data_IF_167384043366
#
_entry.id   IF_167384043366
#
_cell.length_a   1.000
_cell.length_b   1.000
_cell.length_c   1.000
_cell.angle_alpha   90.00
_cell.angle_beta   90.00
_cell.angle_gamma   90.00
#
_symmetry.space_group_name_H-M   'P 1'
#
loop_
_entity.id
_entity.type
_entity.pdbx_description
1 polymer ?
#
# COMPACT_ATOMS: atom_id res chain seq x y z
N UNK A 1 46.73 42.75 13.48
CA UNK A 1 46.11 43.43 13.02
C UNK A 1 46.04 43.20 11.51
N UNK A 2 45.15 43.01 10.75
CA UNK A 2 43.56 43.35 10.93
C UNK A 2 42.73 41.76 10.55
N UNK A 3 41.66 41.83 11.00
CA UNK A 3 40.50 40.59 10.56
C UNK A 3 39.51 41.13 8.79
N UNK A 4 39.28 40.10 8.05
CA UNK A 4 38.37 40.22 7.66
C UNK A 4 37.70 38.83 7.20
N UNK A 5 37.03 38.00 7.89
CA UNK A 5 35.43 37.69 7.50
C UNK A 5 35.05 37.23 6.67
N UNK A 6 35.03 35.70 6.82
CA UNK A 6 34.34 34.59 6.21
C UNK A 6 32.68 35.15 5.72
N UNK A 7 32.35 35.67 4.74
CA UNK A 7 30.84 35.71 4.63
C UNK A 7 30.47 34.19 4.31
N UNK A 8 29.53 33.86 5.62
CA UNK A 8 28.86 32.57 5.68
C UNK A 8 27.15 33.17 4.62
N UNK A 9 27.54 32.79 3.10
CA UNK A 9 26.51 33.03 2.73
C UNK A 9 25.57 31.71 2.94
N UNK A 10 24.59 31.67 3.51
CA UNK A 10 22.90 30.76 4.02
C UNK A 10 22.10 30.48 2.56
N UNK A 11 22.35 29.83 1.98
CA UNK A 11 21.58 29.47 0.51
C UNK A 11 20.68 28.60 1.21
N UNK A 12 19.57 29.22 2.14
CA UNK A 12 18.36 28.37 2.33
C UNK A 12 17.28 28.46 0.91
N UNK A 13 17.91 27.25 -0.02
CA UNK A 13 16.87 26.41 -0.64
C UNK A 13 16.16 25.16 -0.19
N UNK A 14 14.64 26.15 0.07
CA UNK A 14 14.02 25.58 0.75
C UNK A 14 12.98 25.40 -0.97
N UNK A 15 13.19 24.53 -1.80
CA UNK A 15 12.34 23.94 -2.55
C UNK A 15 11.63 22.59 -2.26
N UNK A 16 10.36 22.39 -1.73
CA UNK A 16 9.75 21.69 -2.05
C UNK A 16 9.02 20.92 -3.24
N UNK A 17 9.83 19.87 -3.65
CA UNK A 17 9.41 19.54 -4.67
C UNK A 17 7.41 19.21 -4.83
N UNK A 18 7.05 20.29 -5.33
CA UNK A 18 5.77 20.34 -5.82
C UNK A 18 5.41 19.15 -6.45
N UNK A 19 5.18 18.04 -5.92
CA UNK A 19 4.84 16.80 -6.76
C UNK A 19 3.42 17.75 -7.64
N UNK A 20 3.21 17.68 -8.53
CA UNK A 20 1.99 17.64 -9.27
C UNK A 20 0.95 16.64 -9.34
N UNK A 21 0.49 16.30 -8.07
CA UNK A 21 -0.62 15.82 -8.28
C UNK A 21 -1.75 16.57 -8.83
N UNK A 22 -2.29 16.51 -9.72
CA UNK A 22 -3.66 16.57 -9.72
C UNK A 22 -4.47 16.09 -9.34
N UNK A 23 -5.45 16.44 -8.18
CA UNK A 23 -5.73 16.28 -7.13
C UNK A 23 -7.38 16.27 -8.13
N UNK A 24 -7.47 15.09 -8.93
CA UNK A 24 -8.61 14.64 -8.56
C UNK A 24 -9.51 14.45 -8.02
N UNK A 25 -10.35 14.85 -6.92
CA UNK A 25 -11.21 14.56 -5.87
C UNK A 25 -11.89 13.13 -6.53
N UNK A 26 -11.45 11.93 -7.23
CA UNK A 26 -12.24 10.99 -7.88
C UNK A 26 -12.82 11.05 -6.33
N UNK A 27 -14.16 11.33 -5.88
CA UNK A 27 -15.42 11.04 -5.28
C UNK A 27 -15.51 9.25 -5.87
N UNK A 28 -15.84 8.75 -4.62
CA UNK A 28 -15.85 7.44 -4.12
C UNK A 28 -16.75 6.75 -5.37
N UNK A 29 -16.96 6.70 -6.43
CA UNK A 29 -17.84 7.00 -7.36
C UNK A 29 -18.60 5.07 -6.94
N UNK A 30 -19.71 5.27 -6.38
CA UNK A 30 -20.71 4.02 -5.97
C UNK A 30 -20.54 2.89 -7.29
N UNK A 31 -19.90 1.61 -6.76
CA UNK A 31 -20.13 0.80 -7.70
C UNK A 31 -21.14 0.94 -8.84
N UNK A 32 -20.56 1.13 -10.31
CA UNK A 32 -21.87 0.79 -11.15
C UNK A 32 -22.72 -0.23 -10.78
N UNK A 33 -23.97 0.20 -11.34
CA UNK A 33 -25.17 -0.61 -10.69
C UNK A 33 -24.85 -2.12 -11.18
N UNK A 34 -24.28 -2.05 -12.64
CA UNK A 34 -24.01 -3.31 -13.20
C UNK A 34 -22.81 -4.31 -12.99
N UNK A 35 -21.95 -3.30 -12.02
CA UNK A 35 -20.74 -4.13 -11.22
C UNK A 35 -21.35 -4.59 -10.20
N UNK A 36 -22.78 -4.20 -8.75
CA UNK A 36 -23.15 -4.83 -8.55
C UNK A 36 -23.71 -6.09 -8.41
N UNK A 37 -24.42 -6.09 -9.89
CA UNK A 37 -25.35 -7.17 -10.37
C UNK A 37 -24.73 -8.12 -10.86
N UNK A 38 -23.05 -7.58 -11.54
CA UNK A 38 -22.76 -8.85 -12.22
C UNK A 38 -22.13 -9.52 -10.95
N UNK A 39 -21.86 -8.95 -9.83
CA UNK A 39 -21.00 -9.58 -8.35
C UNK A 39 -22.51 -10.65 -7.95
N UNK A 40 -23.19 -9.82 -7.89
CA UNK A 40 -24.48 -11.06 -7.22
C UNK A 40 -24.99 -12.62 -7.92
N UNK A 41 -25.28 -12.25 -9.10
CA UNK A 41 -25.55 -13.18 -10.37
C UNK A 41 -24.31 -13.90 -11.08
N UNK A 42 -23.20 -13.59 -11.12
CA UNK A 42 -22.28 -14.33 -11.91
C UNK A 42 -22.05 -15.59 -11.26
N UNK A 43 -22.34 -16.43 -9.88
CA UNK A 43 -21.78 -17.61 -9.54
C UNK A 43 -23.38 -18.89 -9.72
N UNK A 44 -24.36 -17.62 -9.88
CA UNK A 44 -25.21 -18.35 -10.30
C UNK A 44 -25.62 -18.87 -11.70
N UNK A 45 -25.32 -17.82 -12.41
CA UNK A 45 -25.09 -17.81 -13.95
C UNK A 45 -24.10 -19.54 -14.21
N UNK A 46 -22.89 -19.04 -13.50
CA UNK A 46 -21.66 -19.71 -13.89
C UNK A 46 -22.39 -21.34 -12.94
N UNK A 47 -22.85 -21.43 -12.11
CA UNK A 47 -23.48 -22.75 -11.49
C UNK A 47 -24.53 -23.22 -12.51
N UNK A 48 -24.93 -22.73 -13.33
CA UNK A 48 -26.05 -23.07 -14.24
C UNK A 48 -25.67 -23.27 -15.58
N UNK A 49 -24.41 -22.95 -15.69
CA UNK A 49 -23.60 -23.37 -17.12
C UNK A 49 -22.26 -23.97 -16.95
N UNK A 50 -21.74 -24.58 -16.45
CA UNK A 50 -20.48 -24.78 -15.91
C UNK A 50 -18.95 -24.75 -16.72
N UNK A 51 -19.90 -24.74 -18.52
CA UNK A 51 -18.83 -25.06 -19.64
C UNK A 51 -18.61 -23.89 -20.18
N UNK A 52 -19.60 -22.81 -19.97
CA UNK A 52 -19.45 -21.79 -20.81
C UNK A 52 -18.07 -21.23 -20.41
N UNK A 53 -17.70 -20.03 -21.65
CA UNK A 53 -16.70 -19.02 -21.23
C UNK A 53 -16.92 -18.01 -20.04
N UNK A 54 -16.46 -17.88 -19.46
CA UNK A 54 -16.78 -16.26 -18.86
C UNK A 54 -16.90 -15.59 -19.85
N UNK A 55 -16.47 -14.51 -20.84
CA UNK A 55 -17.11 -13.83 -22.06
C UNK A 55 -18.52 -14.12 -22.09
N UNK A 56 -19.32 -15.24 -22.62
CA UNK A 56 -20.33 -15.47 -22.67
C UNK A 56 -21.55 -15.72 -21.12
N UNK A 57 -20.83 -15.53 -20.43
CA UNK A 57 -21.60 -15.41 -18.92
C UNK A 57 -21.51 -13.62 -19.12
N UNK A 58 -20.68 -13.23 -19.18
CA UNK A 58 -20.84 -11.76 -19.01
C UNK A 58 -21.80 -11.03 -19.83
N UNK A 59 -21.87 -11.64 -21.47
CA UNK A 59 -22.66 -11.57 -22.64
C UNK A 59 -24.13 -11.76 -21.96
N UNK A 60 -24.93 -12.89 -21.30
CA UNK A 60 -26.02 -12.82 -20.35
C UNK A 60 -26.29 -12.23 -19.83
N UNK A 61 -25.59 -12.30 -18.65
CA UNK A 61 -25.60 -11.35 -17.38
C UNK A 61 -25.81 -9.58 -17.80
N UNK A 62 -25.10 -9.44 -18.90
CA UNK A 62 -25.75 -8.08 -19.44
C UNK A 62 -26.89 -7.81 -19.93
N UNK A 63 -27.53 -8.88 -20.73
CA UNK A 63 -28.85 -9.37 -21.19
C UNK A 63 -29.79 -9.56 -20.09
N UNK A 64 -29.63 -9.68 -18.86
CA UNK A 64 -30.65 -9.72 -18.45
C UNK A 64 -30.67 -8.49 -17.84
N UNK A 65 -29.48 -7.99 -17.41
CA UNK A 65 -29.09 -6.67 -16.45
C UNK A 65 -30.04 -5.40 -17.21
N UNK A 66 -30.12 -5.41 -18.22
CA UNK A 66 -31.15 -4.41 -19.70
C UNK A 66 -32.09 -5.13 -19.50
N UNK A 67 -32.50 -6.39 -19.07
CA UNK A 67 -34.03 -7.13 -18.98
C UNK A 67 -34.37 -7.08 -17.54
N UNK A 68 -34.00 -6.45 -16.62
CA UNK A 68 -34.02 -6.75 -15.43
C UNK A 68 -35.15 -5.08 -15.15
N UNK A 69 -36.18 -5.05 -13.97
CA UNK A 69 -36.79 -3.66 -13.56
C UNK A 69 -35.86 -2.57 -13.40
N UNK A 70 -35.98 -1.31 -13.16
CA UNK A 70 -34.97 -0.66 -12.45
C UNK A 70 -35.35 -0.86 -11.32
N UNK A 71 -36.48 -0.84 -10.33
CA UNK A 71 -36.60 -1.07 -9.12
C UNK A 71 -35.98 -2.15 -8.63
N UNK A 72 -35.49 -3.47 -9.20
CA UNK A 72 -34.77 -4.57 -8.09
C UNK A 72 -33.16 -3.84 -8.52
N UNK A 73 -32.89 -3.14 -9.85
CA UNK A 73 -31.57 -3.25 -9.85
C UNK A 73 -30.66 -2.25 -8.55
N UNK A 74 -32.15 -1.15 -8.09
CA UNK A 74 -31.90 -0.18 -6.94
C UNK A 74 -31.58 -0.77 -5.55
N UNK A 75 -32.75 -1.72 -5.22
CA UNK A 75 -32.51 -3.00 -3.99
C UNK A 75 -31.24 -3.45 -3.89
N UNK A 76 -30.75 -4.00 -5.40
CA UNK A 76 -29.18 -4.98 -5.49
C UNK A 76 -28.41 -3.73 -5.29
N UNK A 77 -28.28 -2.50 -5.80
CA UNK A 77 -27.19 -1.25 -5.13
C UNK A 77 -27.28 -1.04 -3.75
N UNK A 78 -28.11 -0.80 -3.20
CA UNK A 78 -28.33 -0.49 -1.84
C UNK A 78 -27.89 -2.05 -0.98
N UNK A 79 -28.30 -2.93 -1.24
CA UNK A 79 -28.00 -4.48 -0.70
C UNK A 79 -26.71 -5.02 -0.64
N UNK A 80 -25.74 -4.97 -2.23
CA UNK A 80 -24.66 -4.94 -2.57
C UNK A 80 -23.84 -5.15 -1.10
N UNK A 81 -22.91 -5.98 -0.94
CA UNK A 81 -21.73 -5.96 -0.13
C UNK A 81 -20.68 -5.05 0.15
N UNK A 82 -21.08 -3.77 0.27
CA UNK A 82 -20.02 -2.55 0.19
C UNK A 82 -18.47 -3.65 0.72
N UNK A 83 -17.72 -4.11 -0.25
CA UNK A 83 -16.36 -4.16 -0.01
C UNK A 83 -15.89 -2.82 0.47
N UNK A 84 -15.47 -2.49 1.57
CA UNK A 84 -14.92 -1.35 2.40
C UNK A 84 -13.63 -1.02 1.36
N UNK A 85 -13.97 -0.72 0.78
CA UNK A 85 -12.41 0.13 -0.05
C UNK A 85 -12.32 1.51 0.48
N UNK A 86 -11.20 1.26 1.33
CA UNK A 86 -10.85 2.23 2.18
C UNK A 86 -11.03 3.73 1.11
N UNK A 87 -11.49 4.16 2.24
CA UNK A 87 -11.82 5.76 1.26
C UNK A 87 -10.09 6.25 1.23
N UNK A 88 -10.22 7.53 0.56
CA UNK A 88 -8.83 8.27 0.25
C UNK A 88 -9.04 9.15 1.35
N UNK A 89 -9.43 9.44 2.40
CA UNK A 89 -9.05 9.55 3.40
C UNK A 89 -8.38 8.68 4.36
N UNK A 90 -9.17 7.67 4.90
CA UNK A 90 -8.15 5.94 5.63
C UNK A 90 -7.09 6.16 5.10
N UNK A 91 -7.05 5.51 3.50
CA UNK A 91 -5.26 5.60 3.17
C UNK A 91 -4.23 6.73 3.00
N UNK A 92 -5.22 7.99 2.97
CA UNK A 92 -3.86 9.05 3.74
C UNK A 92 -3.80 8.96 5.38
N UNK A 93 -4.12 8.72 6.06
CA UNK A 93 -4.24 8.42 7.25
C UNK A 93 -3.40 7.51 7.46
N UNK A 94 -4.03 6.40 6.92
CA UNK A 94 -2.59 4.90 7.25
C UNK A 94 -1.20 5.42 6.07
N UNK A 95 -1.35 6.42 5.32
CA UNK A 95 0.24 6.63 4.89
C UNK A 95 0.89 7.76 6.19
N UNK A 96 -0.09 8.47 6.87
CA UNK A 96 0.57 9.48 8.13
C UNK A 96 1.60 8.66 8.71
N UNK A 97 0.52 7.16 9.35
CA UNK A 97 0.97 6.66 10.28
C UNK A 97 2.07 6.00 10.14
N UNK A 98 2.62 5.00 9.03
CA UNK A 98 3.34 4.36 7.89
C UNK A 98 4.69 5.47 8.15
N UNK A 99 4.33 6.64 7.66
CA UNK A 99 5.46 7.90 7.66
C UNK A 99 6.26 7.79 9.18
N UNK A 100 5.07 8.15 9.84
CA UNK A 100 5.74 8.69 11.38
C UNK A 100 6.20 7.30 11.75
N UNK A 101 5.70 5.98 11.63
CA UNK A 101 6.67 4.64 12.12
C UNK A 101 7.86 4.70 11.64
N UNK A 102 7.83 5.06 10.52
CA UNK A 102 9.53 4.69 9.47
C UNK A 102 10.27 5.67 9.98
N UNK A 103 9.57 7.40 10.17
CA UNK A 103 10.44 8.20 10.97
C UNK A 103 11.48 7.34 12.49
N UNK A 104 10.45 6.91 12.97
CA UNK A 104 11.05 6.33 14.34
C UNK A 104 11.69 4.77 14.48
N UNK A 105 12.17 4.61 13.24
CA UNK A 105 13.37 3.43 12.52
C UNK A 105 12.60 2.17 12.53
N UNK A 106 11.40 1.92 12.26
CA UNK A 106 10.11 1.16 11.64
C UNK A 106 11.09 0.09 10.34
N UNK A 107 11.52 -0.77 10.56
CA UNK A 107 12.41 -1.47 9.84
C UNK A 107 11.67 -2.05 8.28
N UNK A 108 12.47 -1.26 6.97
CA UNK A 108 11.92 -1.50 5.65
C UNK A 108 12.13 -3.09 5.40
N UNK A 109 10.90 -3.56 4.42
CA UNK A 109 11.16 -4.56 3.98
C UNK A 109 11.64 -4.89 2.83
N UNK A 110 12.36 -5.85 3.08
CA UNK A 110 13.77 -6.66 1.71
C UNK A 110 13.37 -7.03 0.93
N UNK A 111 13.72 -6.93 0.36
CA UNK A 111 13.19 -8.21 -0.95
C UNK A 111 13.50 -9.94 -0.69
N UNK A 112 11.55 -9.82 -0.84
CA UNK A 112 11.15 -11.22 -0.02
C UNK A 112 10.75 -12.16 -1.46
N UNK A 113 11.19 -12.09 -2.60
CA UNK A 113 10.96 -13.07 -3.84
C UNK A 113 12.37 -12.88 -4.58
N UNK A 114 13.23 -14.23 -5.08
CA UNK A 114 14.10 -14.38 -5.40
C UNK A 114 14.37 -13.59 -6.69
N UNK A 115 13.19 -12.93 -7.63
CA UNK A 115 13.12 -11.95 -8.83
C UNK A 115 13.59 -10.82 -8.12
N UNK A 116 13.16 -10.82 -6.95
CA UNK A 116 13.52 -8.69 -6.58
C UNK A 116 14.50 -9.03 -6.02
N UNK A 117 14.84 -10.16 -4.98
CA UNK A 117 16.53 -10.26 -4.89
C UNK A 117 17.25 -10.38 -6.12
N UNK A 118 17.04 -10.68 -7.61
CA UNK A 118 17.82 -10.56 -8.41
C UNK A 118 17.90 -9.43 -9.25
N UNK A 119 17.04 -8.86 -9.39
CA UNK A 119 16.96 -7.39 -10.19
C UNK A 119 17.15 -6.22 -9.19
N UNK A 120 16.90 -6.79 -7.82
CA UNK A 120 18.29 -5.24 -7.06
C UNK A 120 19.48 -5.57 -7.06
N UNK A 121 19.94 -6.75 -7.28
CA UNK A 121 21.10 -6.84 -7.46
C UNK A 121 21.89 -6.52 -8.66
N UNK A 122 20.98 -6.66 -10.17
CA UNK A 122 21.22 -6.60 -11.25
C UNK A 122 21.11 -4.88 -11.87
N UNK A 123 20.04 -4.62 -10.84
CA UNK A 123 20.31 -2.73 -10.44
C UNK A 123 20.84 -1.92 -9.53
N UNK A 124 21.67 -2.25 -9.14
CA UNK A 124 22.76 -2.18 -8.50
C UNK A 124 23.95 -1.22 -9.13
N UNK A 125 24.32 -0.02 -8.53
CA UNK A 125 25.05 0.41 -9.19
C UNK A 125 24.40 2.16 -10.37
N UNK A 126 23.01 1.84 -10.70
CA UNK A 126 22.56 2.67 -11.62
C UNK A 126 22.80 3.88 -11.30
N UNK A 127 22.80 4.68 -10.41
CA UNK A 127 22.79 5.94 -9.81
C UNK A 127 23.35 7.14 -10.80
N UNK A 128 22.48 7.76 -11.11
CA UNK A 128 22.64 8.77 -11.89
C UNK A 128 22.52 8.35 -13.56
N UNK A 129 22.27 7.42 -14.03
CA UNK A 129 21.65 6.44 -15.13
C UNK A 129 20.49 7.30 -15.82
N UNK A 130 20.00 7.93 -17.15
CA UNK A 130 19.38 8.09 -17.36
C UNK A 130 17.83 7.02 -17.12
N UNK A 131 16.72 7.79 -16.90
CA UNK A 131 15.22 6.90 -17.09
C UNK A 131 14.99 6.30 -18.14
N UNK A 132 15.62 5.57 -19.28
CA UNK A 132 15.33 4.93 -20.57
C UNK A 132 16.60 3.78 -19.96
N UNK A 133 17.41 4.15 -19.79
CA UNK A 133 19.34 3.26 -19.71
C UNK A 133 18.49 2.75 -18.43
N UNK A 134 17.92 2.76 -17.15
CA UNK A 134 17.34 2.00 -16.10
C UNK A 134 16.18 1.60 -17.14
N UNK A 135 15.47 1.62 -17.92
CA UNK A 135 14.13 0.95 -18.45
C UNK A 135 14.64 -0.39 -19.25
N UNK A 136 15.57 0.14 -19.96
CA UNK A 136 15.84 -1.13 -20.51
C UNK A 136 16.96 -2.17 -19.89
N UNK A 137 17.32 -1.61 -19.01
CA UNK A 137 18.40 -2.60 -18.07
C UNK A 137 17.78 -2.98 -17.41
N UNK A 138 16.20 -2.75 -16.64
CA UNK A 138 15.15 -3.73 -16.22
C UNK A 138 14.49 -4.65 -17.17
N UNK A 139 14.52 -4.26 -17.93
CA UNK A 139 13.89 -5.34 -19.53
C UNK A 139 15.20 -6.68 -19.77
N UNK A 140 16.26 -6.01 -20.14
CA UNK A 140 17.44 -7.34 -19.89
C UNK A 140 17.40 -8.21 -18.82
N UNK A 141 17.38 -7.60 -17.17
CA UNK A 141 17.26 -8.37 -16.34
C UNK A 141 16.46 -9.26 -15.96
N UNK A 142 15.01 -8.33 -16.25
CA UNK A 142 13.41 -9.22 -16.72
C UNK A 142 13.90 -10.94 -17.58
N UNK A 143 14.17 -10.61 -19.10
CA UNK A 143 14.52 -11.65 -19.93
C UNK A 143 15.25 -12.88 -19.28
N UNK A 144 16.44 -11.86 -18.46
CA UNK A 144 17.70 -12.96 -18.75
C UNK A 144 16.95 -13.98 -17.08
N UNK A 145 16.38 -13.07 -16.55
CA UNK A 145 15.96 -14.14 -15.19
C UNK A 145 15.09 -15.39 -15.79
N UNK A 146 14.30 -15.22 -16.69
CA UNK A 146 13.44 -16.07 -17.31
C UNK A 146 14.40 -17.24 -17.51
N UNK A 147 15.51 -16.74 -18.41
CA UNK A 147 16.51 -17.75 -18.98
C UNK A 147 17.41 -18.10 -18.06
N UNK A 148 17.55 -18.16 -16.34
CA UNK A 148 18.43 -18.27 -15.73
C UNK A 148 17.67 -19.87 -15.36
N UNK A 149 18.90 -20.83 -15.43
CA UNK A 149 18.71 -22.26 -14.50
C UNK A 149 18.44 -22.23 -13.53
N UNK A 150 17.39 -23.74 -13.16
CA UNK A 150 16.69 -23.63 -11.84
C UNK A 150 17.48 -23.35 -10.65
N UNK A 151 18.98 -24.12 -10.35
CA UNK A 151 19.80 -24.56 -9.30
C UNK A 151 20.34 -22.75 -8.94
N UNK A 152 20.49 -21.90 -10.52
CA UNK A 152 20.73 -20.30 -9.96
C UNK A 152 19.82 -19.51 -9.52
N UNK A 153 18.42 -19.72 -10.00
CA UNK A 153 17.74 -18.93 -9.15
C UNK A 153 17.13 -19.37 -7.75
N UNK A 154 17.47 -20.94 -7.42
CA UNK A 154 17.74 -21.73 -5.69
C UNK A 154 18.35 -20.66 -5.06
N UNK A 155 19.54 -20.06 -5.52
CA UNK A 155 20.60 -19.39 -4.43
C UNK A 155 19.48 -18.21 -4.27
N UNK A 156 18.81 -17.62 -5.36
CA UNK A 156 17.85 -16.43 -5.01
C UNK A 156 16.32 -16.49 -3.88
N UNK A 157 16.24 -17.78 -4.49
CA UNK A 157 15.40 -18.09 -3.54
C UNK A 157 15.79 -17.74 -2.26
N UNK A 158 16.84 -18.83 -1.52
CA UNK A 158 17.21 -18.81 -0.20
C UNK A 158 17.20 -17.82 0.19
N UNK A 159 18.09 -16.79 -0.64
CA UNK A 159 18.58 -15.29 0.03
C UNK A 159 16.94 -14.31 0.14
N UNK A 160 16.05 -14.91 -0.46
CA UNK A 160 14.42 -14.29 -0.26
C UNK A 160 13.94 -14.78 0.96
N UNK A 161 14.42 -16.08 1.09
CA UNK A 161 13.75 -16.47 2.90
C UNK A 161 14.28 -15.85 3.74
N UNK A 162 15.60 -15.95 3.31
CA UNK A 162 16.35 -15.19 4.71
C UNK A 162 16.15 -13.76 4.85
N UNK A 163 15.93 -13.15 4.35
CA UNK A 163 15.86 -11.80 3.92
C UNK A 163 14.13 -11.98 4.86
N UNK A 164 13.04 -12.45 4.22
CA UNK A 164 11.89 -12.80 5.56
C UNK A 164 12.05 -13.28 6.32
N UNK A 165 13.00 -13.30 6.67
CA UNK A 165 12.79 -14.44 8.10
C UNK A 165 14.05 -12.93 8.94
N UNK A 166 15.19 -12.77 8.75
CA UNK A 166 15.62 -11.38 9.23
C UNK A 166 14.79 -9.65 8.99
N UNK A 167 13.88 -9.83 7.92
CA UNK A 167 12.87 -8.71 8.28
C UNK A 167 11.72 -9.01 9.56
N UNK A 168 11.38 -10.35 9.37
CA UNK A 168 10.72 -10.46 10.48
C UNK A 168 11.14 -10.60 12.42
N UNK A 169 12.70 -10.81 12.45
CA UNK A 169 13.11 -10.75 13.54
C UNK A 169 13.23 -9.28 14.09
N UNK A 170 13.81 -8.20 12.78
CA UNK A 170 13.73 -6.40 13.19
C UNK A 170 12.24 -5.94 13.44
N UNK A 171 11.22 -6.87 12.76
CA UNK A 171 10.09 -6.41 13.57
C UNK A 171 9.31 -6.62 14.88
N UNK A 172 9.93 -7.79 15.12
CA UNK A 172 9.82 -8.32 16.37
C UNK A 172 10.47 -7.17 17.62
N UNK A 173 12.10 -7.02 17.39
CA UNK A 173 12.95 -6.76 18.14
C UNK A 173 12.58 -4.56 18.13
N UNK A 174 12.02 -4.32 16.95
CA UNK A 174 11.36 -3.13 17.31
C UNK A 174 10.57 -2.94 17.82
N UNK A 175 9.07 -3.83 17.55
CA UNK A 175 7.84 -3.99 18.68
C UNK A 175 8.23 -3.86 19.83
N UNK A 176 9.26 -4.54 20.57
CA UNK A 176 10.11 -4.94 21.75
C UNK A 176 10.51 -3.50 22.16
N UNK A 177 11.62 -2.67 21.62
CA UNK A 177 11.86 -1.42 21.92
C UNK A 177 10.94 -0.32 21.88
N UNK A 178 10.21 -0.58 21.07
CA UNK A 178 8.76 0.49 21.44
C UNK A 178 7.78 0.15 22.69
N UNK A 179 7.98 -1.01 22.73
CA UNK A 179 6.91 -1.67 24.11
C UNK A 179 5.63 -1.75 23.22
N UNK A 180 4.94 -2.57 22.18
CA UNK A 180 3.66 -2.61 21.63
C UNK A 180 3.94 -4.34 21.12
N UNK A 181 2.38 -4.97 21.19
CA UNK A 181 2.64 -6.04 20.84
C UNK A 181 2.72 -6.42 19.24
N UNK A 182 3.77 -7.17 19.27
CA UNK A 182 4.02 -8.08 18.19
C UNK A 182 3.10 -8.20 16.88
N UNK A 183 3.28 -7.83 15.95
CA UNK A 183 2.23 -7.95 14.83
C UNK A 183 3.80 -8.08 13.13
N UNK A 184 3.06 -9.99 12.41
CA UNK A 184 3.30 -9.66 11.31
C UNK A 184 3.70 -8.69 10.40
N UNK A 185 2.44 -7.46 10.23
CA UNK A 185 2.13 -6.87 9.31
C UNK A 185 2.53 -5.41 10.04
N UNK A 186 3.61 -4.67 9.08
CA UNK A 186 3.85 -3.64 9.35
C UNK A 186 3.16 -2.33 9.52
N UNK A 187 2.42 -2.03 8.81
CA UNK A 187 0.33 -1.44 8.75
C UNK A 187 0.19 -1.57 10.42
N UNK A 188 -0.10 -2.78 10.83
CA UNK A 188 -0.31 -3.03 12.45
C UNK A 188 0.16 -2.23 13.36
N UNK A 189 1.79 -2.47 13.07
CA UNK A 189 2.66 -2.11 13.88
C UNK A 189 2.92 -0.56 14.07
N UNK A 190 2.91 0.22 12.60
CA UNK A 190 2.90 1.29 12.41
C UNK A 190 1.48 2.14 13.35
N UNK A 191 -0.06 1.77 13.39
CA UNK A 191 -0.90 2.09 14.05
C UNK A 191 -0.77 2.00 14.99
N UNK A 192 -0.39 1.14 15.95
CA UNK A 192 -0.27 0.97 17.27
C UNK A 192 0.71 1.95 17.95
N UNK A 193 1.72 1.81 16.67
CA UNK A 193 3.69 2.64 17.63
C UNK A 193 1.78 4.23 17.65
N UNK A 194 1.59 4.39 16.41
CA UNK A 194 0.95 5.94 16.29
C UNK A 194 -0.29 6.29 17.47
N UNK A 195 -1.06 5.08 17.86
CA UNK A 195 -1.67 5.38 18.50
C UNK A 195 -0.94 5.47 20.00
N UNK A 196 -0.06 5.11 20.55
CA UNK A 196 0.50 4.96 21.54
C UNK A 196 1.22 6.37 21.54
N UNK A 197 1.44 7.05 20.94
CA UNK A 197 2.19 8.62 20.74
C UNK A 197 1.01 9.34 21.07
N UNK A 198 -0.25 9.12 20.31
CA UNK A 198 -1.19 9.93 19.70
C UNK A 198 -2.33 9.87 20.75
N UNK A 199 -2.49 8.66 21.25
CA UNK A 199 -3.79 8.24 22.57
C UNK A 199 -3.44 9.04 23.51
N UNK A 200 -2.06 9.04 23.86
CA UNK A 200 -1.73 9.27 25.49
C UNK A 200 -2.31 10.93 25.48
N UNK A 201 -2.40 12.01 24.35
CA UNK A 201 -2.58 13.16 24.52
C UNK A 201 -4.02 13.52 24.86
N UNK A 202 -4.66 12.64 23.97
CA UNK A 202 -6.32 12.70 24.70
C UNK A 202 -6.89 12.48 26.08
N UNK A 203 -6.08 11.86 26.37
CA UNK A 203 -6.30 11.57 27.64
C UNK A 203 -6.16 12.25 29.33
N UNK A 204 -5.24 12.89 29.07
CA UNK A 204 -4.75 14.16 29.55
C UNK A 204 -5.30 15.21 29.64
N UNK A 205 -6.41 15.73 28.97
CA UNK A 205 -7.22 17.12 28.62
C UNK A 205 -8.83 16.69 29.09
N UNK A 206 -8.93 15.43 29.36
CA UNK A 206 -10.64 15.22 30.26
C UNK A 206 -10.08 15.65 31.70
N UNK A 207 -9.30 15.39 32.15
CA UNK A 207 -9.20 15.46 33.87
C UNK A 207 -9.81 17.31 34.30
N UNK A 208 -9.66 17.67 33.97
CA UNK A 208 -9.88 19.20 34.05
C UNK A 208 -11.40 20.02 34.10
N UNK A 209 -12.38 19.62 34.50
CA UNK A 209 -13.69 20.13 34.51
C UNK A 209 -13.88 20.25 35.52
N UNK A 210 -14.08 20.50 36.67
CA UNK A 210 -14.75 21.37 38.34
C UNK A 210 -16.20 20.62 38.68
N UNK A 211 -15.98 19.93 40.11
CA UNK A 211 -16.64 20.16 40.67
C UNK A 211 -17.18 21.23 41.20
N UNK A 212 -18.49 21.42 41.21
CA UNK A 212 -19.61 22.31 41.26
C UNK A 212 -19.59 23.18 42.87
N UNK A 213 -19.45 24.07 43.23
CA UNK A 213 -19.73 24.64 44.78
C UNK A 213 -21.02 24.78 45.45
N UNK A 214 -20.80 24.75 46.30
CA UNK A 214 -21.91 24.83 47.42
C UNK A 214 -22.20 25.74 47.89
#
# INVERSE_FOLDING_TARGET
MEKMACGFSVLRLGNPLRCCGRFVAVESRKPPAFSAYVKAYFNDVKSKNPIMKTTEIMKKLSEMYKAASPADLVKLTLNAPITKTKTDEEKLEDRKKLLFARKHGLPKPLPTTGYKVYICEQLSGNKGSSLQSMTSKLSAASKSWSDLSERNKEAYISRALENRLAHLRNLKTWSEEKGIQFSKRSSVLASRFYAKHYGKDTTGKSASIKSPPK
#
